data_IF_982588969771
#
_entry.id   IF_982588969771
#
_cell.length_a   1.000
_cell.length_b   1.000
_cell.length_c   1.000
_cell.angle_alpha   90.00
_cell.angle_beta   90.00
_cell.angle_gamma   90.00
#
_symmetry.space_group_name_H-M   'P 1'
#
loop_
_entity.id
_entity.type
_entity.pdbx_description
1 polymer ?
#
# COMPACT_ATOMS: atom_id res chain seq x y z
N UNK A 1 4.27 -18.59 3.24
CA UNK A 1 4.60 -18.04 4.71
C UNK A 1 3.25 -17.72 5.18
N UNK A 2 3.23 -18.31 6.47
CA UNK A 2 1.76 -18.15 7.61
C UNK A 2 1.59 -16.75 7.58
N UNK A 3 0.56 -16.41 7.18
CA UNK A 3 0.54 -14.80 7.43
C UNK A 3 0.25 -15.00 8.76
N UNK A 4 0.67 -14.27 9.79
CA UNK A 4 0.51 -14.17 11.49
C UNK A 4 -0.95 -14.48 11.62
N UNK A 5 -1.48 -15.17 12.48
CA UNK A 5 -2.79 -15.80 12.76
C UNK A 5 -3.83 -15.06 12.45
N UNK A 6 -3.39 -13.57 13.02
CA UNK A 6 -4.41 -12.55 13.17
C UNK A 6 -3.99 -11.27 12.61
N UNK A 7 -3.18 -11.40 11.65
CA UNK A 7 -3.01 -9.88 10.62
C UNK A 7 -4.64 -9.71 10.10
N UNK A 8 -5.11 -8.84 10.87
CA UNK A 8 -6.31 -8.24 9.69
C UNK A 8 -6.01 -6.64 9.06
N UNK A 9 -5.57 -5.91 9.24
CA UNK A 9 -5.22 -4.96 8.43
C UNK A 9 -3.76 -4.43 8.81
N UNK A 10 -3.20 -4.41 7.45
CA UNK A 10 -1.31 -3.73 7.12
C UNK A 10 -1.79 -2.55 6.65
N UNK A 11 -1.05 -1.14 8.06
CA UNK A 11 -1.31 -0.11 7.31
C UNK A 11 0.04 0.22 7.26
N UNK A 12 0.76 1.40 5.81
CA UNK A 12 1.93 1.56 5.82
C UNK A 12 2.07 3.09 5.30
N UNK A 13 3.11 3.58 5.38
CA UNK A 13 3.67 4.87 4.63
C UNK A 13 4.08 4.09 3.41
N UNK A 14 3.83 5.27 2.01
CA UNK A 14 4.43 4.85 0.94
C UNK A 14 6.28 5.44 0.72
N UNK A 15 6.43 6.19 0.26
CA UNK A 15 7.86 7.09 0.13
C UNK A 15 8.84 6.56 1.18
N UNK A 16 9.57 5.52 0.79
CA UNK A 16 11.10 4.99 1.76
C UNK A 16 10.74 3.79 2.47
N UNK A 17 9.13 3.32 2.18
CA UNK A 17 8.92 2.49 2.58
C UNK A 17 8.31 1.20 1.93
N UNK A 18 7.46 1.56 0.86
CA UNK A 18 7.07 0.72 -0.11
C UNK A 18 7.36 0.68 -1.56
N UNK A 19 7.98 2.47 -1.52
CA UNK A 19 8.25 2.60 -3.09
C UNK A 19 9.67 3.22 -2.86
N UNK A 20 10.38 2.42 -3.70
CA UNK A 20 11.92 2.92 -3.72
C UNK A 20 12.58 3.95 -4.59
N UNK A 21 12.68 5.38 -3.58
CA UNK A 21 12.99 6.38 -4.02
C UNK A 21 11.76 7.54 -5.21
N UNK A 22 10.27 7.01 -4.70
CA UNK A 22 9.34 7.45 -5.41
C UNK A 22 8.96 6.97 -6.54
N UNK A 23 9.56 5.93 -7.24
CA UNK A 23 9.43 4.86 -8.01
C UNK A 23 7.92 4.30 -7.87
N UNK A 24 6.79 3.63 -9.00
CA UNK A 24 5.82 2.94 -8.85
C UNK A 24 6.42 1.63 -8.25
N UNK A 25 5.44 1.06 -7.57
CA UNK A 25 5.19 -0.19 -6.81
C UNK A 25 6.45 -1.06 -7.13
N UNK A 26 7.68 -2.22 -7.36
CA UNK A 26 8.04 -3.07 -7.36
C UNK A 26 7.32 -4.11 -7.82
N UNK A 27 7.79 -5.18 -9.00
CA UNK A 27 6.63 -6.23 -8.87
C UNK A 27 6.55 -7.27 -7.81
N UNK A 28 7.83 -6.87 -7.10
CA UNK A 28 7.90 -8.19 -5.82
C UNK A 28 6.82 -7.48 -4.62
N UNK A 29 6.72 -6.34 -4.47
CA UNK A 29 5.88 -5.46 -3.71
C UNK A 29 4.73 -5.56 -4.02
N UNK A 30 4.14 -5.55 -5.18
CA UNK A 30 3.11 -5.93 -5.93
C UNK A 30 2.33 -7.43 -5.29
N UNK A 31 3.25 -8.47 -5.93
CA UNK A 31 2.75 -9.78 -5.64
C UNK A 31 2.51 -10.14 -4.31
N UNK A 32 3.55 -9.35 -3.24
CA UNK A 32 3.25 -9.39 -2.06
C UNK A 32 2.17 -9.24 -1.22
N UNK A 33 1.48 -7.88 -1.63
CA UNK A 33 0.51 -6.99 -1.61
C UNK A 33 -0.86 -7.71 -1.87
N UNK A 34 -0.57 -7.97 -3.21
CA UNK A 34 -1.97 -8.67 -3.55
C UNK A 34 -1.92 -10.81 -2.67
N UNK A 35 -1.08 -11.11 -2.64
CA UNK A 35 -1.05 -12.38 -1.46
C UNK A 35 -1.98 -12.09 -0.26
N UNK A 36 -1.04 -10.97 0.52
CA UNK A 36 -2.12 -10.50 1.66
C UNK A 36 -3.57 -10.20 1.18
N UNK A 37 -4.11 -9.32 0.37
CA UNK A 37 -5.63 -9.15 0.07
C UNK A 37 -6.30 -10.30 -0.61
N UNK A 38 -5.36 -11.10 -0.76
CA UNK A 38 -6.19 -13.08 -1.50
C UNK A 38 -6.28 -13.37 -0.06
N UNK A 39 -5.61 -13.55 1.45
CA UNK A 39 -5.28 -13.53 2.28
C UNK A 39 -6.65 -12.93 3.30
N UNK A 40 -7.38 -11.99 3.13
CA UNK A 40 -8.36 -11.02 3.46
C UNK A 40 -7.87 -10.19 4.22
N UNK A 41 -6.27 -9.88 4.68
CA UNK A 41 -5.74 -9.02 5.17
C UNK A 41 -6.60 -7.53 4.55
N UNK A 42 -6.81 -6.18 5.02
CA UNK A 42 -7.37 -5.26 4.70
C UNK A 42 -6.03 -4.16 4.35
N UNK A 43 -5.49 -3.71 3.36
CA UNK A 43 -4.47 -2.92 3.27
C UNK A 43 -4.57 -1.29 2.63
N UNK A 44 -4.02 -0.99 3.79
CA UNK A 44 -4.06 0.83 3.48
C UNK A 44 -2.74 1.49 3.59
N UNK A 45 -2.34 2.33 2.61
CA UNK A 45 -1.48 2.98 1.99
C UNK A 45 -1.88 3.99 2.70
N UNK A 46 -0.86 4.79 3.87
CA UNK A 46 -0.41 6.05 4.32
C UNK A 46 0.33 6.90 4.37
N UNK A 47 0.08 8.37 3.66
CA UNK A 47 1.24 9.23 2.98
C UNK A 47 1.24 10.42 3.41
N UNK A 48 1.94 11.00 3.73
CA UNK A 48 1.93 12.94 3.14
C UNK A 48 1.68 13.04 2.23
N UNK A 49 1.61 12.39 1.55
CA UNK A 49 1.29 12.63 -0.58
C UNK A 49 -0.14 13.35 -0.11
N UNK A 50 -0.08 14.74 -1.02
CA UNK A 50 -1.79 15.21 -1.45
C UNK A 50 -2.33 13.92 -2.25
N UNK A 51 -3.40 14.06 -3.00
CA UNK A 51 -4.26 13.65 -3.42
C UNK A 51 -3.82 13.27 -5.27
N UNK A 52 -3.47 15.01 -5.73
CA UNK A 52 -2.96 14.18 -7.08
C UNK A 52 -1.27 13.99 -7.07
N UNK A 53 0.03 14.00 -5.99
CA UNK A 53 0.70 13.11 -6.06
C UNK A 53 0.93 11.78 -5.52
N UNK A 54 -0.12 11.81 -4.94
CA UNK A 54 -0.15 9.86 -5.01
C UNK A 54 -0.70 9.07 -6.07
N UNK A 55 -1.66 10.22 -6.38
CA UNK A 55 -2.34 9.47 -7.82
C UNK A 55 -1.46 8.87 -9.28
N UNK A 56 -0.05 9.93 -8.97
CA UNK A 56 1.21 9.35 -9.63
C UNK A 56 2.12 8.10 -9.69
N UNK A 57 1.78 7.40 -8.14
CA UNK A 57 2.58 6.56 -7.52
C UNK A 57 1.47 5.09 -7.38
N UNK A 58 0.34 5.35 -7.16
CA UNK A 58 -0.37 4.71 -7.78
C UNK A 58 -2.25 4.64 -8.23
N UNK A 59 -1.84 3.65 -9.35
CA UNK A 59 -2.90 3.23 -10.19
C UNK A 59 -4.35 2.90 -9.24
N UNK A 60 -5.76 2.82 -10.15
CA UNK A 60 -6.86 2.04 -9.56
C UNK A 60 -6.51 0.45 -9.26
N UNK A 61 -5.25 -0.20 -10.38
CA UNK A 61 -5.21 -1.52 -10.07
C UNK A 61 -4.38 -1.86 -8.39
N UNK A 62 -3.89 -0.89 -8.37
CA UNK A 62 -2.70 -1.04 -7.13
C UNK A 62 -3.72 -1.69 -5.76
N UNK A 63 -3.32 -2.97 -5.32
CA UNK A 63 -3.88 -3.66 -4.61
C UNK A 63 -4.31 -3.38 -3.35
N UNK A 64 -4.65 -2.14 -3.04
CA UNK A 64 -4.89 -1.46 -1.82
C UNK A 64 -6.02 -1.07 -1.62
N UNK A 65 -6.98 -1.71 -0.51
CA UNK A 65 -8.58 -1.13 -0.55
C UNK A 65 -8.47 0.04 0.64
N UNK A 66 -7.45 0.87 0.66
CA UNK A 66 -7.48 2.41 1.19
C UNK A 66 -5.98 3.01 0.79
N UNK A 67 -6.42 4.17 0.50
CA UNK A 67 -5.09 5.35 0.34
C UNK A 67 -5.66 6.22 1.44
N UNK A 68 -4.99 6.70 2.62
CA UNK A 68 -5.05 7.83 3.82
C UNK A 68 -3.64 8.70 2.85
N UNK A 69 -4.46 9.77 2.57
CA UNK A 69 -3.37 11.08 2.09
C UNK A 69 -3.42 12.30 2.95
N UNK A 70 -2.65 13.27 2.53
CA UNK A 70 -2.14 14.38 3.63
C UNK A 70 -1.92 14.49 5.02
N UNK A 71 -1.22 13.11 5.07
CA UNK A 71 -1.24 12.76 6.43
C UNK A 71 -2.72 12.38 7.55
N UNK A 72 -3.64 12.20 6.81
CA UNK A 72 -4.81 11.81 7.20
C UNK A 72 -5.89 13.20 7.98
N UNK A 73 -5.53 14.17 6.69
CA UNK A 73 -6.37 15.10 7.10
C UNK A 73 -7.41 15.61 5.90
#
# INVERSE_FOLDING_TARGET
MPVAKNLKLLCFDLDGTVLAGGQPLSPANWQALQTLREAGVVLAAASGRNRQSLCKVLSPDTPLDYAIFSTGT
#
